data_IF_652349830234
#
_entry.id   IF_652349830234
#
_cell.length_a   1.000
_cell.length_b   1.000
_cell.length_c   1.000
_cell.angle_alpha   90.00
_cell.angle_beta   90.00
_cell.angle_gamma   90.00
#
_symmetry.space_group_name_H-M   'P 1'
#
loop_
_entity.id
_entity.type
_entity.pdbx_description
1 polymer ?
#
# COMPACT_ATOMS: atom_id res chain seq x y z
N UNK A 1 19.96 10.60 -18.33
CA UNK A 1 18.64 10.44 -19.26
C UNK A 1 19.15 10.50 -20.17
N UNK A 2 19.90 9.11 -20.63
CA UNK A 2 20.58 8.96 -22.15
C UNK A 2 19.84 7.64 -22.51
N UNK A 3 19.24 6.95 -23.89
CA UNK A 3 18.81 5.87 -24.01
C UNK A 3 19.89 4.98 -24.03
N UNK A 4 21.15 5.60 -23.78
CA UNK A 4 22.47 4.53 -23.58
C UNK A 4 22.21 4.22 -22.01
N UNK A 5 21.75 4.17 -21.54
CA UNK A 5 21.38 3.89 -20.10
C UNK A 5 20.25 3.03 -20.09
N UNK A 6 20.12 1.78 -18.81
CA UNK A 6 19.04 0.68 -18.76
C UNK A 6 17.75 1.34 -18.27
N UNK A 7 17.82 2.77 -17.27
CA UNK A 7 16.43 3.37 -16.30
C UNK A 7 15.71 4.35 -17.31
N UNK A 8 16.16 4.53 -19.06
CA UNK A 8 15.70 5.44 -19.84
C UNK A 8 14.37 4.26 -20.19
N UNK A 9 14.92 3.38 -20.78
CA UNK A 9 14.07 2.16 -21.39
C UNK A 9 13.03 2.43 -20.22
N UNK A 10 13.03 1.55 -19.05
CA UNK A 10 12.43 1.23 -17.77
C UNK A 10 11.31 2.31 -17.47
N UNK A 11 12.17 4.04 -17.37
CA UNK A 11 11.01 4.18 -16.81
C UNK A 11 9.64 4.77 -18.63
N UNK A 12 10.31 4.26 -19.63
CA UNK A 12 9.08 5.22 -20.86
C UNK A 12 8.29 3.41 -20.58
N UNK A 13 8.93 2.46 -20.39
CA UNK A 13 8.21 0.70 -20.04
C UNK A 13 6.84 1.18 -18.59
N UNK A 14 7.01 1.72 -18.07
CA UNK A 14 6.40 1.64 -16.47
C UNK A 14 4.59 1.91 -16.62
N UNK A 15 4.40 2.95 -17.76
CA UNK A 15 3.06 3.01 -18.18
C UNK A 15 1.99 2.12 -18.68
N UNK A 16 2.94 0.81 -19.29
CA UNK A 16 2.21 -0.13 -20.15
C UNK A 16 1.85 -1.21 -18.77
N UNK A 17 2.23 -0.91 -17.22
CA UNK A 17 2.08 -1.97 -16.41
C UNK A 17 0.57 -1.44 -15.92
N UNK A 18 0.52 -0.41 -15.88
CA UNK A 18 -0.94 0.53 -15.18
C UNK A 18 -1.96 0.84 -16.28
N UNK A 19 -1.46 0.74 -17.76
CA UNK A 19 -2.71 0.39 -18.67
C UNK A 19 -3.37 -0.90 -19.22
N UNK A 20 -1.98 -1.71 -19.09
CA UNK A 20 -2.62 -2.93 -20.23
C UNK A 20 -3.62 -4.08 -19.12
N UNK A 21 -4.58 -4.43 -19.70
CA UNK A 21 -5.50 -5.36 -19.26
C UNK A 21 -6.38 -4.48 -18.01
N UNK A 22 -6.47 -3.32 -17.86
CA UNK A 22 -7.30 -2.63 -17.38
C UNK A 22 -6.48 -1.33 -16.69
N UNK A 23 -7.18 -0.30 -16.94
CA UNK A 23 -6.62 1.02 -16.17
C UNK A 23 -6.61 0.67 -14.83
N UNK A 24 -6.05 2.00 -13.87
CA UNK A 24 -6.26 1.70 -12.50
C UNK A 24 -7.95 2.00 -12.24
N UNK A 25 -8.69 2.95 -12.83
CA UNK A 25 -10.48 3.00 -12.61
C UNK A 25 -11.09 1.53 -12.73
N UNK A 26 -10.32 0.55 -13.80
CA UNK A 26 -11.04 -0.66 -13.94
C UNK A 26 -11.03 -1.30 -12.80
N UNK A 27 -9.57 -1.32 -12.30
CA UNK A 27 -9.00 -2.02 -11.37
C UNK A 27 -9.83 -2.02 -10.23
N UNK A 28 -10.00 -0.48 -9.59
CA UNK A 28 -10.43 -0.54 -8.67
C UNK A 28 -11.81 -0.73 -8.74
N UNK A 29 -12.82 -0.60 -9.43
CA UNK A 29 -13.80 -0.91 -9.46
C UNK A 29 -15.02 -2.64 -10.01
N UNK A 30 -13.27 -3.07 -9.88
CA UNK A 30 -13.07 -4.72 -10.35
C UNK A 30 -13.36 -4.94 -8.30
N UNK A 31 -12.61 -4.26 -7.67
CA UNK A 31 -11.98 -4.15 -6.34
C UNK A 31 -13.65 -4.21 -5.86
N UNK A 32 -14.18 -3.32 -5.69
CA UNK A 32 -15.66 -3.03 -5.24
C UNK A 32 -16.78 -3.78 -5.59
N UNK A 33 -16.51 -4.34 -7.48
CA UNK A 33 -17.48 -5.63 -7.63
C UNK A 33 -17.40 -6.63 -7.20
N UNK A 34 -16.15 -6.87 -6.50
CA UNK A 34 -15.73 -8.24 -5.96
C UNK A 34 -16.05 -8.12 -4.51
N UNK A 35 -15.86 -7.10 -3.71
CA UNK A 35 -16.58 -6.47 -2.77
C UNK A 35 -18.09 -7.14 -2.04
N UNK A 36 -18.73 -6.42 -3.42
CA UNK A 36 -19.75 -6.80 -3.29
C UNK A 36 -20.68 -7.64 -3.77
N UNK A 37 -19.97 -8.78 -4.60
CA UNK A 37 -20.26 -10.00 -4.88
C UNK A 37 -20.05 -11.38 -4.04
N UNK A 38 -19.04 -11.02 -3.40
CA UNK A 38 -18.35 -11.93 -2.56
C UNK A 38 -17.64 -11.47 -0.97
N UNK A 39 -18.28 -11.44 -0.29
CA UNK A 39 -18.38 -10.29 1.11
C UNK A 39 -17.27 -11.60 2.07
N UNK A 40 -17.32 -12.54 1.80
CA UNK A 40 -16.37 -13.21 2.73
C UNK A 40 -14.83 -13.19 1.94
N UNK A 41 -14.69 -12.59 1.04
CA UNK A 41 -13.22 -12.04 0.55
C UNK A 41 -13.05 -11.16 1.40
N UNK A 42 -14.04 -9.71 1.71
CA UNK A 42 -13.38 -9.05 2.46
C UNK A 42 -13.67 -9.43 4.37
N UNK A 43 -14.46 -10.86 4.54
CA UNK A 43 -13.88 -11.32 5.76
C UNK A 43 -12.25 -11.96 5.73
N UNK A 44 -12.07 -11.99 5.03
CA UNK A 44 -10.68 -12.92 4.86
C UNK A 44 -9.30 -11.96 4.45
N UNK A 45 -9.75 -10.98 3.89
CA UNK A 45 -8.67 -9.13 3.91
C UNK A 45 -8.87 -8.56 5.17
N UNK A 46 -9.90 -8.89 5.51
CA UNK A 46 -9.37 -8.08 7.01
C UNK A 46 -8.91 -9.04 8.43
N UNK A 47 -9.26 -10.06 8.06
CA UNK A 47 -8.73 -11.08 9.06
C UNK A 47 -7.21 -11.15 8.64
N UNK A 48 -6.83 -11.05 7.40
CA UNK A 48 -5.19 -11.12 7.07
C UNK A 48 -4.63 -9.90 7.60
N UNK A 49 -5.16 -8.70 7.77
CA UNK A 49 -4.44 -7.42 7.92
C UNK A 49 -4.57 -7.30 9.42
N UNK A 50 -5.32 -8.17 10.33
CA UNK A 50 -5.35 -8.27 11.53
C UNK A 50 -3.98 -8.56 12.23
N UNK A 51 -3.79 -9.57 11.38
CA UNK A 51 -2.41 -9.85 12.02
C UNK A 51 -1.37 -9.11 12.42
N UNK A 52 -1.01 -8.41 11.88
CA UNK A 52 -0.24 -6.80 11.92
C UNK A 52 -0.92 -5.96 13.38
N UNK A 53 -2.07 -6.30 14.05
CA UNK A 53 -2.56 -5.34 15.34
C UNK A 53 -1.51 -5.56 16.38
N UNK A 54 -1.90 -4.17 16.83
CA UNK A 54 -1.16 -4.20 18.34
C UNK A 54 0.87 -3.74 17.90
N UNK A 55 1.29 -4.05 17.17
CA UNK A 55 2.63 -3.74 16.38
C UNK A 55 2.89 -2.54 16.74
N UNK A 56 2.36 -1.47 15.84
CA UNK A 56 2.52 0.36 16.19
C UNK A 56 0.72 0.79 16.10
N UNK A 57 0.52 1.59 16.77
CA UNK A 57 -0.66 2.60 16.99
C UNK A 57 -0.97 3.29 15.84
N UNK A 58 -0.34 4.01 14.89
CA UNK A 58 -0.54 4.94 13.68
C UNK A 58 -0.65 3.50 12.83
N UNK A 59 -0.24 1.94 12.79
CA UNK A 59 -0.94 0.79 12.08
C UNK A 59 -2.36 0.59 12.21
N UNK A 60 -2.39 0.51 13.81
CA UNK A 60 -3.82 0.14 14.19
C UNK A 60 -5.12 1.32 13.95
N UNK A 61 -4.32 2.70 13.98
CA UNK A 61 -5.60 3.44 13.62
C UNK A 61 -5.69 3.50 12.21
N UNK A 62 -4.62 3.45 11.25
CA UNK A 62 -4.95 3.20 9.88
C UNK A 62 -6.17 1.75 9.50
N UNK A 63 -5.91 0.68 10.57
CA UNK A 63 -6.43 -0.74 9.63
C UNK A 63 -7.98 -0.34 10.35
N UNK A 64 -8.32 0.19 11.40
CA UNK A 64 -10.01 0.94 11.35
C UNK A 64 -10.11 1.66 10.38
N UNK A 65 -9.21 2.61 9.93
CA UNK A 65 -9.66 3.78 9.08
C UNK A 65 -10.16 2.81 7.96
N UNK A 66 -9.37 2.03 7.51
CA UNK A 66 -9.65 1.44 6.28
C UNK A 66 -10.89 0.13 6.54
N UNK A 67 -11.51 -0.13 7.55
CA UNK A 67 -12.54 -0.62 7.54
C UNK A 67 -13.62 0.01 7.50
N UNK A 68 -13.64 1.42 7.94
CA UNK A 68 -14.45 2.24 7.73
C UNK A 68 -14.42 2.84 6.29
N UNK A 69 -13.34 3.25 5.68
CA UNK A 69 -13.44 2.82 4.33
C UNK A 69 -14.25 2.20 2.99
N UNK A 70 -13.68 0.56 3.50
CA UNK A 70 -14.54 -0.33 2.70
C UNK A 70 -15.75 -0.26 3.50
N UNK A 71 -16.47 0.42 4.76
CA UNK A 71 -17.82 -0.19 4.81
C UNK A 71 -18.55 1.12 3.94
N UNK A 72 -17.99 2.27 3.53
CA UNK A 72 -18.61 3.09 3.40
C UNK A 72 -17.97 3.52 1.70
N UNK A 73 -17.60 2.42 1.12
CA UNK A 73 -16.72 2.63 -0.31
C UNK A 73 -17.84 2.67 -1.52
N UNK A 74 -17.77 3.54 -2.48
CA UNK A 74 -18.79 4.48 -3.49
C UNK A 74 -17.71 4.19 -4.72
N UNK A 75 -18.52 4.46 -5.99
CA UNK A 75 -17.26 4.09 -7.10
C UNK A 75 -16.99 5.61 -7.13
N UNK A 76 -17.04 6.91 -6.52
CA UNK A 76 -16.12 7.70 -6.46
C UNK A 76 -14.94 7.96 -5.40
N UNK A 77 -15.18 7.07 -4.50
CA UNK A 77 -14.00 6.75 -3.60
C UNK A 77 -13.13 5.40 -4.12
N UNK A 78 -13.53 4.79 -5.00
CA UNK A 78 -13.23 3.01 -5.29
C UNK A 78 -11.56 3.42 -5.26
N UNK A 79 -10.53 4.07 -6.16
CA UNK A 79 -9.12 4.13 -5.85
C UNK A 79 -8.37 4.62 -4.50
N UNK A 80 -9.15 5.67 -3.65
CA UNK A 80 -8.74 5.72 -2.29
C UNK A 80 -9.04 4.78 -1.64
N UNK A 81 -10.22 4.10 -1.51
CA UNK A 81 -10.35 2.89 -0.44
C UNK A 81 -9.41 1.75 -1.14
N UNK A 82 -9.14 1.40 -2.27
CA UNK A 82 -8.38 0.14 -2.98
C UNK A 82 -6.87 0.64 -2.51
N UNK A 83 -6.50 2.14 -2.48
CA UNK A 83 -5.05 2.30 -2.28
C UNK A 83 -4.94 2.12 -0.77
N UNK A 84 -6.10 2.07 -0.18
CA UNK A 84 -5.89 2.03 1.69
C UNK A 84 -5.76 0.79 1.93
N UNK A 85 -6.15 -0.04 1.05
CA UNK A 85 -6.39 -1.55 1.12
C UNK A 85 -5.10 -2.01 0.80
N UNK A 86 -4.54 -1.86 -0.04
CA UNK A 86 -3.07 -2.35 -0.80
C UNK A 86 -1.89 -2.07 0.59
N UNK A 87 -1.85 -0.43 1.27
CA UNK A 87 -1.33 -0.04 2.17
C UNK A 87 -1.00 -1.19 2.95
N UNK A 88 -2.64 -1.36 3.82
CA UNK A 88 -2.46 -2.04 4.79
C UNK A 88 -1.86 -3.45 4.50
N UNK A 89 -2.19 -3.85 3.40
CA UNK A 89 -1.87 -5.54 3.14
C UNK A 89 -0.24 -5.53 3.09
N UNK A 90 0.17 -4.29 2.38
CA UNK A 90 1.66 -4.61 2.56
C UNK A 90 2.41 -3.83 4.35
N UNK A 91 1.88 -3.61 4.69
CA UNK A 91 2.08 -3.11 6.27
C UNK A 91 2.13 -4.56 6.91
N UNK A 92 0.93 -4.80 6.87
CA UNK A 92 0.65 -6.72 7.97
C UNK A 92 1.88 -7.48 7.23
N UNK A 93 1.87 -7.62 6.13
CA UNK A 93 3.25 -8.27 5.39
C UNK A 93 4.70 -7.81 5.86
N UNK A 94 4.82 -7.10 5.48
CA UNK A 94 6.20 -6.16 6.05
C UNK A 94 6.63 -6.50 7.77
N UNK A 95 5.45 -6.25 8.51
CA UNK A 95 5.40 -6.35 10.33
C UNK A 95 5.73 -8.02 10.70
N UNK A 96 5.11 -8.87 9.56
CA UNK A 96 5.03 -10.41 10.20
C UNK A 96 6.37 -11.18 9.52
N UNK A 97 6.72 -10.28 8.86
CA UNK A 97 8.01 -10.58 7.61
C UNK A 97 9.12 -10.37 7.11
N UNK A 98 9.15 -8.76 7.36
CA UNK A 98 10.39 -8.24 6.91
C UNK A 98 11.13 -7.43 8.22
N UNK A 99 12.68 -7.37 8.18
CA UNK A 99 13.12 -6.71 9.47
C UNK A 99 12.24 -5.23 10.01
N UNK A 100 12.71 -5.45 11.46
CA UNK A 100 12.13 -3.73 12.30
C UNK A 100 11.94 -2.54 11.38
N UNK A 101 13.22 -2.43 11.21
CA UNK A 101 13.77 -1.48 10.41
C UNK A 101 13.26 -0.98 9.39
N UNK A 102 12.85 -1.76 8.53
CA UNK A 102 11.64 -1.95 7.01
C UNK A 102 10.25 -1.59 7.23
N UNK A 103 9.99 -2.49 8.29
CA UNK A 103 8.25 -2.40 8.76
C UNK A 103 8.05 -1.38 9.63
N UNK A 104 8.72 -0.54 10.26
CA UNK A 104 8.32 0.79 10.93
C UNK A 104 9.26 2.13 10.32
N UNK A 105 10.04 1.48 8.96
CA UNK A 105 10.06 2.65 8.24
C UNK A 105 9.30 2.67 7.44
N UNK A 106 8.48 1.93 6.85
CA UNK A 106 6.97 1.68 6.12
C UNK A 106 6.13 2.19 6.69
N UNK A 107 5.44 2.18 7.46
CA UNK A 107 4.39 2.53 8.65
C UNK A 107 4.26 3.84 8.41
N UNK A 108 5.51 4.66 9.08
CA UNK A 108 5.85 6.07 9.55
C UNK A 108 5.67 6.95 8.36
N UNK A 109 5.95 6.56 7.01
CA UNK A 109 6.38 7.39 5.95
C UNK A 109 5.03 6.82 4.83
N UNK A 110 4.52 5.81 4.53
CA UNK A 110 3.31 5.30 3.97
C UNK A 110 1.78 5.94 4.88
N UNK A 111 1.76 5.56 5.67
CA UNK A 111 0.94 5.49 6.57
C UNK A 111 0.33 6.45 7.53
N UNK A 112 1.74 7.56 7.95
CA UNK A 112 1.32 8.82 8.50
C UNK A 112 1.22 10.06 7.33
N UNK A 113 2.32 10.73 7.08
CA UNK A 113 2.08 12.01 6.96
C UNK A 113 3.05 11.80 5.62
N UNK A 114 2.70 11.49 4.20
CA UNK A 114 2.88 10.89 3.20
C UNK A 114 3.73 12.22 2.25
N UNK A 115 4.57 11.84 1.94
CA UNK A 115 5.18 13.25 1.00
C UNK A 115 5.02 12.44 -0.63
N UNK A 116 4.43 13.01 -1.55
CA UNK A 116 4.86 12.76 -2.77
C UNK A 116 6.41 12.76 -3.25
N UNK A 117 7.24 13.26 -2.85
CA UNK A 117 8.49 12.54 -3.27
C UNK A 117 9.44 11.90 -2.62
N UNK A 118 10.26 11.09 -2.67
CA UNK A 118 11.50 10.13 -2.27
C UNK A 118 12.31 10.99 -1.63
N UNK A 119 13.12 10.49 -0.73
CA UNK A 119 13.71 11.18 0.61
C UNK A 119 13.14 12.28 1.21
N UNK A 120 11.81 12.40 1.52
CA UNK A 120 11.03 12.93 2.78
C UNK A 120 11.02 11.90 4.04
N UNK A 121 11.51 11.62 4.53
CA UNK A 121 11.54 10.25 5.46
C UNK A 121 11.37 10.87 7.13
N UNK A 122 10.11 10.79 7.94
CA UNK A 122 10.48 11.53 9.31
C UNK A 122 12.02 11.34 10.07
N UNK A 123 12.57 11.89 10.87
CA UNK A 123 13.24 11.43 11.45
C UNK A 123 13.31 10.18 12.78
N UNK A 124 13.81 9.17 12.59
CA UNK A 124 14.17 8.51 13.38
C UNK A 124 14.08 6.67 12.58
N UNK A 125 13.78 7.27 11.08
CA UNK A 125 13.74 5.81 10.58
C UNK A 125 15.03 5.41 10.04
N UNK A 126 15.67 4.06 10.38
CA UNK A 126 16.95 3.42 10.51
C UNK A 126 17.36 3.18 8.86
N UNK A 127 17.73 3.87 8.28
CA UNK A 127 18.06 4.11 6.94
C UNK A 127 19.65 3.26 6.06
N UNK A 128 20.66 3.44 7.55
CA UNK A 128 21.58 2.62 7.28
C UNK A 128 21.43 1.06 7.25
N UNK A 129 20.19 0.31 8.27
CA UNK A 129 20.03 -0.74 8.20
C UNK A 129 18.96 -1.17 6.79
N UNK A 130 18.14 -0.09 6.21
CA UNK A 130 17.14 -0.49 5.24
C UNK A 130 17.92 -0.50 4.09
N UNK A 131 19.46 0.49 3.65
CA UNK A 131 19.77 -0.02 2.67
C UNK A 131 20.87 -0.95 2.57
N UNK A 132 21.13 -1.31 3.84
CA UNK A 132 22.14 -2.22 3.95
C UNK A 132 21.91 -4.19 3.23
N UNK A 133 19.88 -3.78 3.75
CA UNK A 133 19.23 -4.88 2.94
C UNK A 133 19.07 -5.34 1.51
N UNK A 134 19.11 -3.85 0.79
CA UNK A 134 18.68 -2.95 -0.44
C UNK A 134 19.42 -3.95 -1.39
#
# INVERSE_FOLDING_TARGET
YTEAFPLARRYREQPVLAVWEGSGNVIALDVLRAMATTPVAIEAFLAEIDLARGHDDLLDTYLNSVRDLIASAEPRTARMTVEAMALALQASILVRYAPLAVADGFIQSRLGSRSLVYGALPTGVDLDAIVARA
#
